data_IF_035819761780
#
_entry.id   IF_035819761780
#
_cell.length_a   1.000
_cell.length_b   1.000
_cell.length_c   1.000
_cell.angle_alpha   90.00
_cell.angle_beta   90.00
_cell.angle_gamma   90.00
#
_symmetry.space_group_name_H-M   'P 1'
#
loop_
_entity.id
_entity.type
_entity.pdbx_description
1 polymer ?
#
# COMPACT_ATOMS: atom_id res chain seq x y z
N UNK A 1 6.61 18.59 13.04
CA UNK A 1 6.00 17.97 12.68
C UNK A 1 5.23 17.90 11.30
N UNK A 2 4.87 17.04 10.32
CA UNK A 2 4.70 17.14 8.76
C UNK A 2 3.64 15.85 8.45
N UNK A 3 3.14 16.00 7.57
CA UNK A 3 1.72 15.57 6.92
C UNK A 3 2.95 14.44 6.21
N UNK A 4 2.44 12.83 6.24
CA UNK A 4 3.67 12.14 5.87
C UNK A 4 2.46 10.29 5.22
N UNK A 5 2.51 10.51 4.15
CA UNK A 5 2.39 8.97 3.77
C UNK A 5 2.99 7.99 3.03
N UNK A 6 2.93 6.83 3.09
CA UNK A 6 3.54 5.84 2.08
C UNK A 6 2.97 4.77 1.58
N UNK A 7 1.45 5.26 0.80
CA UNK A 7 0.33 4.11 0.43
C UNK A 7 0.59 3.67 -1.34
N UNK A 8 0.17 2.69 -1.46
CA UNK A 8 0.31 1.74 -2.35
C UNK A 8 -0.97 1.28 -2.49
N UNK A 9 -1.95 1.40 -3.60
CA UNK A 9 -3.56 1.14 -3.34
C UNK A 9 -3.61 -0.09 -4.55
N UNK A 10 -4.10 -0.97 -4.27
CA UNK A 10 -4.68 -1.83 -5.63
C UNK A 10 -6.33 -1.87 -5.91
N UNK A 11 -6.90 -1.66 -7.01
CA UNK A 11 -8.03 -0.92 -6.70
C UNK A 11 -8.90 -1.73 -8.25
N UNK A 12 -10.13 -2.92 -8.35
CA UNK A 12 -10.89 -3.81 -9.37
C UNK A 12 -11.03 -2.19 -10.50
N UNK A 13 -10.90 -2.78 -11.63
CA UNK A 13 -11.09 -1.73 -12.64
C UNK A 13 -12.54 -1.79 -13.26
N UNK A 14 -13.56 -0.55 -12.88
CA UNK A 14 -14.99 -0.61 -13.03
C UNK A 14 -15.94 -0.57 -12.13
N UNK A 15 -14.96 -0.53 -11.22
CA UNK A 15 -15.83 -0.22 -9.91
C UNK A 15 -16.15 1.27 -9.85
N UNK A 16 -17.10 2.01 -10.22
CA UNK A 16 -17.96 3.26 -9.96
C UNK A 16 -18.01 3.20 -8.42
N UNK A 17 -16.96 4.55 -8.28
CA UNK A 17 -17.21 4.61 -6.13
C UNK A 17 -15.90 4.84 -5.66
N UNK A 18 -16.02 5.10 -4.49
CA UNK A 18 -14.63 4.99 -3.60
C UNK A 18 -14.64 3.95 -3.17
N UNK A 19 -13.38 3.03 -2.73
CA UNK A 19 -13.32 1.82 -2.24
C UNK A 19 -14.31 2.16 -0.96
N UNK A 20 -15.05 0.65 -0.25
CA UNK A 20 -15.03 1.00 1.11
C UNK A 20 -14.80 -0.50 1.71
N UNK A 21 -13.39 0.22 1.91
CA UNK A 21 -12.80 -0.40 2.83
C UNK A 21 -13.08 -0.56 4.92
N UNK A 22 -14.95 -0.89 5.13
CA UNK A 22 -15.23 -1.06 6.08
C UNK A 22 -15.11 -2.50 6.82
N UNK A 23 -14.68 -2.37 8.10
CA UNK A 23 -14.60 -4.01 9.06
C UNK A 23 -13.08 -4.18 8.83
N UNK A 24 -13.04 -5.57 9.20
CA UNK A 24 -11.56 -5.56 9.45
C UNK A 24 -10.94 -6.21 8.10
N UNK A 25 -9.96 -6.29 7.75
CA UNK A 25 -9.31 -6.85 6.65
C UNK A 25 -9.51 -8.53 6.23
N UNK A 26 -9.57 -8.94 5.26
CA UNK A 26 -9.19 -10.17 5.40
C UNK A 26 -7.55 -10.70 5.30
N UNK A 27 -8.08 -11.48 6.20
CA UNK A 27 -6.62 -12.25 6.66
C UNK A 27 -6.06 -13.26 6.00
N UNK A 28 -6.50 -14.03 4.95
CA UNK A 28 -6.21 -15.07 4.03
C UNK A 28 -5.60 -14.22 2.96
N UNK A 29 -6.21 -13.51 2.47
CA UNK A 29 -6.13 -12.66 1.35
C UNK A 29 -4.98 -11.74 1.80
N UNK A 30 -4.95 -10.88 2.88
CA UNK A 30 -4.01 -10.14 3.42
C UNK A 30 -2.80 -10.84 3.17
N UNK A 31 -2.48 -12.17 4.01
CA UNK A 31 -0.93 -12.86 3.92
C UNK A 31 -0.95 -13.51 2.40
N UNK A 32 -1.78 -13.81 1.81
CA UNK A 32 -1.73 -13.90 0.34
C UNK A 32 -0.81 -12.41 -0.52
N UNK A 33 -1.39 -11.52 -0.51
CA UNK A 33 -0.59 -10.31 -1.03
C UNK A 33 0.32 -10.19 -0.10
N UNK A 34 0.38 -9.79 0.67
CA UNK A 34 2.13 -10.33 1.85
C UNK A 34 2.94 -10.95 0.88
N UNK A 35 2.77 -12.36 0.77
CA UNK A 35 3.80 -12.98 -0.04
C UNK A 35 3.97 -13.01 -1.30
N UNK A 36 2.87 -11.91 -2.23
CA UNK A 36 3.70 -11.29 -3.44
C UNK A 36 4.41 -10.17 -3.63
N UNK A 37 4.03 -9.30 -2.68
CA UNK A 37 4.74 -8.21 -2.23
C UNK A 37 6.05 -8.12 -1.78
N UNK A 38 5.94 -8.99 -0.74
CA UNK A 38 7.49 -9.14 -0.01
C UNK A 38 8.18 -10.68 -0.24
N UNK A 39 8.66 -11.25 -1.61
CA UNK A 39 8.85 -12.56 -2.17
C UNK A 39 10.17 -12.16 -1.47
N UNK A 40 10.45 -13.70 -0.74
CA UNK A 40 11.52 -13.83 0.29
C UNK A 40 12.06 -13.17 1.42
N UNK A 41 11.13 -12.66 2.03
CA UNK A 41 11.04 -11.68 3.39
C UNK A 41 10.32 -12.86 4.49
N UNK A 42 11.15 -12.46 5.59
CA UNK A 42 10.67 -13.03 6.85
C UNK A 42 9.47 -12.16 7.45
N UNK A 43 8.59 -12.52 7.32
CA UNK A 43 7.24 -11.37 8.19
C UNK A 43 6.34 -11.70 8.92
N UNK A 44 6.77 -11.14 10.47
CA UNK A 44 5.67 -11.13 11.44
C UNK A 44 4.71 -10.71 11.76
N UNK A 45 4.32 -11.22 11.99
CA UNK A 45 2.44 -10.91 12.27
C UNK A 45 2.18 -10.22 12.95
N UNK A 46 1.72 -8.33 13.00
CA UNK A 46 1.59 -7.24 13.40
C UNK A 46 -0.04 -7.26 14.04
N UNK A 47 -0.28 -6.65 15.22
CA UNK A 47 -1.74 -5.96 15.59
C UNK A 47 -2.43 -5.06 14.39
N UNK A 48 -3.70 -5.21 13.89
CA UNK A 48 -3.96 -4.13 12.86
C UNK A 48 -4.29 -2.88 13.73
N UNK A 49 -3.81 -1.88 13.03
CA UNK A 49 -4.10 -0.48 13.48
C UNK A 49 -5.34 -0.10 12.51
N UNK A 50 -5.84 1.41 12.59
CA UNK A 50 -6.46 2.31 12.09
C UNK A 50 -5.55 2.86 10.80
N UNK A 51 -6.15 3.00 9.87
CA UNK A 51 -5.50 3.22 8.40
C UNK A 51 -4.73 4.20 8.58
N UNK A 52 -5.60 5.55 9.57
CA UNK A 52 -4.96 6.67 9.68
C UNK A 52 -3.69 6.83 10.34
N UNK A 53 -3.52 5.82 11.02
CA UNK A 53 -2.07 5.43 12.10
C UNK A 53 -0.73 4.84 11.00
N UNK A 54 -1.56 4.02 10.25
CA UNK A 54 -0.81 3.16 9.10
C UNK A 54 -0.43 4.50 8.13
N UNK A 55 -0.28 5.18 7.99
CA UNK A 55 -0.19 5.79 6.20
C UNK A 55 1.29 6.06 6.34
N UNK A 56 2.07 6.06 7.23
CA UNK A 56 3.94 6.38 7.28
C UNK A 56 4.53 5.55 8.67
N UNK A 57 4.20 4.23 8.35
CA UNK A 57 4.90 3.51 9.56
C UNK A 57 6.35 3.47 9.70
N UNK A 58 6.98 2.99 11.03
CA UNK A 58 8.61 3.20 11.51
C UNK A 58 9.09 2.46 9.69
N UNK A 59 10.42 2.22 10.13
CA UNK A 59 11.20 1.78 9.45
C UNK A 59 11.01 0.00 9.39
N UNK A 60 10.97 -0.76 9.10
CA UNK A 60 11.30 -2.56 9.01
C UNK A 60 9.35 -3.25 9.20
N UNK A 61 8.12 -1.88 9.56
CA UNK A 61 7.26 -1.95 9.86
C UNK A 61 6.49 -1.94 8.26
N UNK A 62 5.57 -2.75 7.94
CA UNK A 62 4.16 -2.46 6.96
C UNK A 62 2.97 -2.68 7.82
N UNK A 63 2.39 -1.97 7.14
CA UNK A 63 0.57 -2.57 7.35
C UNK A 63 0.17 -2.84 5.93
N UNK A 64 -0.56 -4.04 6.00
CA UNK A 64 -0.91 -4.55 4.67
C UNK A 64 -2.42 -5.01 5.24
N UNK A 65 -3.42 -4.60 4.28
CA UNK A 65 -5.15 -5.01 4.38
C UNK A 65 -5.78 -5.17 2.99
N UNK A 66 -6.63 -6.29 2.90
CA UNK A 66 -7.02 -6.71 1.75
C UNK A 66 -8.82 -6.96 2.01
N UNK A 67 -9.18 -5.95 1.30
CA UNK A 67 -10.82 -5.70 1.46
C UNK A 67 -11.12 -6.17 0.31
N UNK A 68 -12.71 -6.32 -0.04
CA UNK A 68 -13.38 -6.33 -1.38
C UNK A 68 -12.92 -5.01 -2.27
N UNK A 69 -12.71 -5.45 -3.41
CA UNK A 69 -12.08 -4.58 -4.56
C UNK A 69 -10.85 -4.25 -4.61
N UNK A 70 -10.68 -3.99 -3.36
CA UNK A 70 -9.14 -2.70 -2.69
C UNK A 70 -8.36 -3.90 -1.80
N UNK A 71 -6.96 -3.33 -2.50
CA UNK A 71 -5.75 -4.03 -1.32
C UNK A 71 -4.71 -2.18 -1.06
N UNK A 72 -4.32 -2.36 0.38
CA UNK A 72 -3.59 -1.18 0.39
C UNK A 72 -2.88 -1.79 1.29
N UNK A 73 -1.41 -1.21 1.21
CA UNK A 73 -0.32 -1.28 1.77
C UNK A 73 0.02 0.40 2.51
N UNK A 74 0.81 0.06 3.24
CA UNK A 74 1.24 1.50 4.07
C UNK A 74 2.50 0.65 4.70
N UNK A 75 4.02 1.46 3.29
CA UNK A 75 4.77 1.19 3.41
C UNK A 75 6.12 1.81 3.14
N UNK A 76 6.59 2.57 3.83
CA UNK A 76 7.57 3.64 3.46
C UNK A 76 8.73 2.89 2.86
N UNK A 77 9.00 1.47 2.48
CA UNK A 77 10.18 0.81 1.85
C UNK A 77 10.31 1.31 0.57
N UNK A 78 8.59 1.25 0.24
CA UNK A 78 8.63 1.41 -1.55
C UNK A 78 8.38 2.89 -1.98
N UNK A 79 8.49 3.75 -0.59
CA UNK A 79 8.66 5.27 -0.98
C UNK A 79 9.81 5.62 -1.13
N UNK A 80 10.24 6.08 -2.63
CA UNK A 80 11.60 6.17 -3.17
C UNK A 80 11.75 7.42 -3.62
N UNK A 81 12.68 7.59 -4.44
CA UNK A 81 13.36 9.43 -5.11
C UNK A 81 12.62 9.35 -6.79
N UNK A 82 12.64 8.24 -7.10
CA UNK A 82 11.60 8.23 -8.65
C UNK A 82 10.39 7.46 -8.47
N UNK A 83 9.57 7.69 -7.95
CA UNK A 83 8.00 7.24 -8.41
C UNK A 83 7.57 6.70 -9.49
N UNK A 84 8.32 6.83 -10.21
CA UNK A 84 7.70 6.58 -12.10
C UNK A 84 8.38 5.30 -12.14
N UNK A 85 9.43 4.81 -11.16
CA UNK A 85 10.18 3.33 -11.15
C UNK A 85 10.07 2.58 -10.10
N UNK A 86 8.41 1.86 -9.66
CA UNK A 86 8.41 0.93 -8.60
C UNK A 86 9.07 -0.53 -9.31
N UNK A 87 9.53 -0.83 -8.08
CA UNK A 87 9.46 -2.22 -8.31
C UNK A 87 8.81 -3.23 -9.51
N UNK A 88 9.17 -3.97 -10.44
CA UNK A 88 8.32 -4.74 -11.05
C UNK A 88 7.17 -5.61 -10.29
N UNK A 89 7.86 -6.49 -9.56
CA UNK A 89 6.82 -7.25 -9.00
C UNK A 89 5.54 -6.14 -8.51
N UNK A 90 5.70 -5.30 -8.08
CA UNK A 90 4.30 -4.46 -7.41
C UNK A 90 3.59 -3.82 -8.85
N UNK A 91 3.99 -3.80 -9.97
CA UNK A 91 3.58 -3.42 -11.19
C UNK A 91 2.30 -5.02 -11.43
N UNK A 92 3.59 -5.95 -11.90
CA UNK A 92 2.77 -6.79 -11.99
C UNK A 92 1.72 -7.54 -10.74
N UNK A 93 1.79 -6.85 -9.45
CA UNK A 93 0.54 -7.21 -8.50
C UNK A 93 -0.38 -6.56 -9.08
N UNK A 94 -0.53 -5.72 -9.96
CA UNK A 94 -1.77 -4.71 -10.43
C UNK A 94 -2.13 -5.50 -11.69
N UNK A 95 -1.85 -6.88 -12.08
CA UNK A 95 -2.72 -7.27 -13.43
C UNK A 95 -4.04 -7.19 -13.48
N UNK A 96 -4.56 -6.86 -14.08
CA UNK A 96 -6.22 -7.20 -14.18
C UNK A 96 -6.95 -5.83 -12.80
N UNK A 97 -5.87 -4.75 -12.37
CA UNK A 97 -6.73 -3.89 -11.75
C UNK A 97 -6.10 -2.79 -11.65
N UNK A 98 -6.27 -1.51 -11.01
CA UNK A 98 -5.50 -0.42 -11.02
C UNK A 98 -4.78 -0.44 -10.05
N UNK A 99 -3.63 0.03 -10.13
CA UNK A 99 -2.50 0.59 -9.36
C UNK A 99 -2.24 1.72 -8.93
N UNK A 100 -2.61 2.54 -7.50
CA UNK A 100 -2.40 3.64 -7.45
C UNK A 100 -1.03 4.25 -6.04
N UNK A 101 -0.27 5.37 -6.43
CA UNK A 101 0.66 5.34 -5.34
C UNK A 101 0.48 6.79 -4.95
N UNK A 102 0.63 6.96 -3.61
CA UNK A 102 0.05 8.21 -2.81
C UNK A 102 1.25 8.21 -2.24
N UNK A 103 2.71 8.87 -2.31
CA UNK A 103 3.48 9.16 -1.23
C UNK A 103 3.90 10.47 -1.25
N UNK A 104 4.05 10.98 -0.12
CA UNK A 104 4.51 12.27 0.61
C UNK A 104 5.42 12.12 2.04
N UNK A 105 6.13 13.13 1.99
CA UNK A 105 7.25 13.34 2.94
C UNK A 105 6.97 15.38 3.12
N UNK A 106 6.29 16.01 3.70
CA UNK A 106 6.04 17.36 3.74
C UNK A 106 7.25 17.63 4.25
N UNK A 107 8.62 17.31 5.16
CA UNK A 107 9.69 18.09 6.16
C UNK A 107 10.43 17.96 4.59
N UNK A 108 10.56 17.70 3.46
CA UNK A 108 11.28 17.40 2.08
C UNK A 108 10.51 18.31 0.96
N UNK A 109 9.60 18.82 1.12
CA UNK A 109 8.46 19.21 0.08
C UNK A 109 8.63 17.99 -1.34
N UNK A 110 8.17 16.57 -0.85
CA UNK A 110 7.94 15.94 -1.74
C UNK A 110 6.47 15.28 -1.81
N UNK A 111 5.67 14.97 -2.95
CA UNK A 111 4.88 14.58 -2.94
C UNK A 111 4.44 13.54 -4.69
N UNK A 112 4.30 12.60 -4.32
CA UNK A 112 4.31 11.52 -5.86
C UNK A 112 2.80 10.84 -5.71
N UNK A 113 1.94 10.97 -6.26
CA UNK A 113 0.89 10.48 -7.05
C UNK A 113 1.32 9.70 -8.66
N UNK A 114 0.91 8.71 -8.85
CA UNK A 114 0.83 7.64 -10.14
C UNK A 114 0.04 6.66 -10.09
N UNK A 115 -0.42 6.33 -11.20
CA UNK A 115 -1.91 5.59 -11.67
C UNK A 115 -0.90 4.55 -12.88
N UNK A 116 -0.84 2.83 -12.13
CA UNK A 116 -0.76 2.30 -13.45
C UNK A 116 -2.08 1.50 -13.52
#
# INVERSE_FOLDING_TARGET
MGAKTALLVYMNTGVSGAPRMTGNADSERTRALVRRLYPGWEVAGASGCELGDATYPVEGTAYIGSFPGTDITCDRHWMGDYPTRPPQHLIDGSVGRRMVVHWMHSVVDFFAFAVW
#
